data_IF_007957560078
#
_entry.id   IF_007957560078
#
_cell.length_a   1.000
_cell.length_b   1.000
_cell.length_c   1.000
_cell.angle_alpha   90.00
_cell.angle_beta   90.00
_cell.angle_gamma   90.00
#
_symmetry.space_group_name_H-M   'P 1'
#
loop_
_entity.id
_entity.type
_entity.pdbx_description
1 polymer ?
#
# COMPACT_ATOMS: atom_id res chain seq x y z
N UNK A 1 1.91 3.83 5.14
CA UNK A 1 0.56 3.08 5.28
C UNK A 1 0.18 2.20 4.00
N UNK A 2 0.27 2.20 2.82
CA UNK A 2 -0.54 2.04 1.62
C UNK A 2 0.80 1.26 1.53
N UNK A 3 2.24 1.49 1.33
CA UNK A 3 3.12 0.81 1.18
C UNK A 3 3.42 -0.90 1.37
N UNK A 4 2.42 -1.69 2.16
CA UNK A 4 2.26 -2.69 2.69
C UNK A 4 1.31 -3.85 1.94
N UNK A 5 0.63 -3.11 0.59
CA UNK A 5 -0.69 -3.29 0.06
C UNK A 5 0.12 -4.15 -1.25
N UNK A 6 0.36 -5.60 -1.47
CA UNK A 6 0.51 -6.19 -1.90
C UNK A 6 0.08 -6.32 -3.54
N UNK A 7 0.24 -7.24 -4.05
CA UNK A 7 -0.70 -8.10 -5.22
C UNK A 7 -1.81 -8.60 -4.58
N UNK A 8 -1.49 -9.25 -3.89
CA UNK A 8 -2.36 -10.43 -2.83
C UNK A 8 -3.82 -9.44 -2.80
N UNK A 9 -3.31 -8.09 -1.20
CA UNK A 9 -4.24 -7.39 -0.85
C UNK A 9 -5.03 -6.50 -1.89
N UNK A 10 -4.65 -6.43 -3.41
CA UNK A 10 -5.10 -5.85 -4.63
C UNK A 10 -6.14 -6.63 -4.91
N UNK A 11 -5.87 -7.85 -5.05
CA UNK A 11 -6.58 -8.90 -5.45
C UNK A 11 -7.79 -9.23 -4.64
N UNK A 12 -7.65 -9.07 -3.34
CA UNK A 12 -8.88 -8.66 -2.13
C UNK A 12 -10.06 -7.72 -2.56
N UNK A 13 -9.24 -6.33 -2.86
CA UNK A 13 -10.08 -5.54 -2.69
C UNK A 13 -10.99 -5.13 -4.01
N UNK A 14 -10.07 -5.83 -5.16
CA UNK A 14 -11.28 -6.19 -6.24
C UNK A 14 -12.23 -7.12 -5.84
N UNK A 15 -12.03 -8.28 -5.38
CA UNK A 15 -12.78 -9.32 -5.42
C UNK A 15 -13.64 -8.31 -4.10
N UNK A 16 -13.52 -7.65 -3.07
CA UNK A 16 -14.43 -7.02 -2.32
C UNK A 16 -15.04 -6.18 -2.80
N UNK A 17 -15.26 -5.40 -3.97
CA UNK A 17 -15.25 -4.06 -4.57
C UNK A 17 -16.41 -4.45 -5.62
N UNK A 18 -15.71 -6.02 -6.44
CA UNK A 18 -17.09 -6.72 -7.17
C UNK A 18 -18.17 -7.22 -6.06
N UNK A 19 -17.80 -7.94 -5.10
CA UNK A 19 -19.35 -8.13 -4.21
C UNK A 19 -19.93 -7.04 -3.40
N UNK A 20 -19.53 -5.69 -3.14
CA UNK A 20 -20.39 -4.67 -2.28
C UNK A 20 -20.69 -4.23 -3.37
N UNK A 21 -20.40 -3.45 -4.47
CA UNK A 21 -20.90 -2.75 -5.72
C UNK A 21 -21.46 -3.51 -6.79
N UNK A 22 -21.22 -4.83 -7.04
CA UNK A 22 -21.48 -5.76 -8.10
C UNK A 22 -21.01 -5.93 -9.44
N UNK A 23 -20.47 -6.87 -9.75
CA UNK A 23 -19.54 -7.15 -11.19
C UNK A 23 -20.02 -6.06 -12.58
N UNK A 24 -21.54 -6.22 -12.83
CA UNK A 24 -21.97 -5.49 -13.74
C UNK A 24 -21.80 -3.90 -13.19
N UNK A 25 -22.32 -3.11 -12.01
CA UNK A 25 -22.25 -2.04 -12.33
C UNK A 25 -20.86 -1.25 -11.84
N UNK A 26 -19.68 -2.27 -11.39
CA UNK A 26 -18.09 -1.24 -11.83
C UNK A 26 -17.92 -1.09 -12.47
N UNK A 27 -17.58 -1.46 -13.69
CA UNK A 27 -17.36 -0.73 -15.06
C UNK A 27 -18.30 0.33 -15.49
N UNK A 28 -19.59 0.47 -15.22
CA UNK A 28 -20.48 1.80 -15.30
C UNK A 28 -20.09 2.96 -14.21
N UNK A 29 -19.60 2.47 -12.94
CA UNK A 29 -18.81 3.08 -11.61
C UNK A 29 -17.53 4.50 -12.42
N UNK A 30 -16.91 3.26 -12.77
CA UNK A 30 -15.86 3.68 -13.51
C UNK A 30 -15.79 4.64 -14.64
N UNK A 31 -16.89 4.74 -15.52
CA UNK A 31 -16.62 5.52 -16.77
C UNK A 31 -17.21 6.94 -16.21
N UNK A 32 -18.43 6.58 -14.88
CA UNK A 32 -19.38 7.44 -14.89
C UNK A 32 -18.12 8.45 -13.79
N UNK A 33 -17.05 8.21 -12.76
CA UNK A 33 -16.04 9.08 -12.31
C UNK A 33 -15.12 9.35 -13.10
N UNK A 34 -14.60 8.51 -14.24
CA UNK A 34 -13.57 9.24 -15.46
C UNK A 34 -14.38 10.70 -15.97
N UNK A 35 -15.40 10.25 -16.32
CA UNK A 35 -16.05 11.02 -17.51
C UNK A 35 -16.56 12.36 -15.98
N UNK A 36 -16.40 11.81 -14.91
CA UNK A 36 -17.29 13.47 -13.65
C UNK A 36 -15.57 14.09 -13.82
N UNK A 37 -14.55 13.69 -13.66
CA UNK A 37 -13.12 13.80 -13.45
C UNK A 37 -12.96 14.72 -14.41
N UNK A 38 -12.99 14.29 -15.78
CA UNK A 38 -12.61 14.88 -16.94
C UNK A 38 -13.19 15.78 -17.18
N UNK A 39 -14.25 16.42 -16.88
CA UNK A 39 -15.46 17.56 -16.85
C UNK A 39 -15.08 18.59 -16.11
N UNK A 40 -14.64 18.38 -14.50
CA UNK A 40 -14.21 19.27 -13.85
C UNK A 40 -12.87 19.01 -14.14
N UNK A 41 -12.08 18.65 -14.82
CA UNK A 41 -10.82 19.33 -15.26
C UNK A 41 -11.10 20.18 -16.18
N UNK A 42 -12.01 19.94 -17.14
CA UNK A 42 -11.92 21.07 -18.57
C UNK A 42 -12.46 22.12 -18.15
N UNK A 43 -13.86 22.05 -16.99
CA UNK A 43 -13.96 22.84 -16.27
C UNK A 43 -12.99 24.20 -15.51
N UNK A 44 -12.08 23.23 -14.55
CA UNK A 44 -11.20 23.96 -14.02
C UNK A 44 -9.86 24.87 -14.66
N UNK A 45 -9.88 23.92 -16.29
CA UNK A 45 -8.85 24.80 -17.18
C UNK A 45 -9.48 25.93 -18.07
N UNK A 46 -10.72 25.80 -17.90
CA UNK A 46 -11.68 26.90 -18.74
C UNK A 46 -11.80 27.97 -18.27
N UNK A 47 -11.79 27.74 -16.50
CA UNK A 47 -12.05 28.92 -15.83
C UNK A 47 -10.83 29.55 -15.25
N UNK A 48 -9.76 28.73 -15.31
CA UNK A 48 -8.53 29.26 -15.38
C UNK A 48 -7.59 29.82 -16.17
N UNK A 49 -8.19 29.83 -17.57
CA UNK A 49 -7.92 30.36 -19.17
C UNK A 49 -8.63 31.91 -18.64
N UNK A 50 -9.81 32.06 -18.63
CA UNK A 50 -10.55 33.06 -18.61
C UNK A 50 -10.13 33.98 -17.23
N UNK A 51 -9.79 33.39 -16.12
CA UNK A 51 -8.94 34.16 -14.97
C UNK A 51 -7.46 34.94 -15.52
N UNK A 52 -6.77 34.31 -16.38
CA UNK A 52 -5.48 34.34 -17.23
C UNK A 52 -5.83 35.43 -17.62
N UNK A 53 -6.62 35.57 -18.65
CA UNK A 53 -7.37 36.64 -19.83
C UNK A 53 -7.63 37.90 -19.00
N UNK A 54 -8.23 37.86 -17.83
CA UNK A 54 -8.78 39.08 -17.34
C UNK A 54 -7.47 39.65 -16.21
N UNK A 55 -7.28 38.97 -15.77
CA UNK A 55 -6.12 39.55 -14.60
C UNK A 55 -4.76 40.07 -15.35
N UNK A 56 -4.59 39.15 -16.17
CA UNK A 56 -3.15 39.25 -17.38
C UNK A 56 -1.76 38.94 -16.08
N UNK A 57 -0.53 39.64 -16.03
CA UNK A 57 0.55 39.09 -15.18
C UNK A 57 0.46 38.89 -14.11
N UNK A 58 -0.85 39.17 -13.27
CA UNK A 58 -1.07 39.08 -11.70
C UNK A 58 -1.48 37.49 -12.02
N UNK A 59 -1.84 36.82 -13.19
CA UNK A 59 -1.97 35.63 -13.16
C UNK A 59 -0.67 34.56 -12.72
N UNK A 60 0.96 35.30 -13.14
CA UNK A 60 1.79 34.47 -13.38
C UNK A 60 2.34 34.22 -11.65
N UNK A 61 2.18 35.07 -10.66
CA UNK A 61 2.52 35.10 -9.31
C UNK A 61 1.57 34.12 -8.93
N UNK A 62 0.37 34.07 -9.33
CA UNK A 62 -0.29 32.69 -8.32
C UNK A 62 0.30 31.40 -8.83
N UNK A 63 0.30 31.39 -10.33
CA UNK A 63 1.21 30.22 -11.35
C UNK A 63 2.35 29.58 -10.94
N UNK A 64 2.89 30.31 -10.02
CA UNK A 64 4.36 30.12 -8.87
C UNK A 64 4.45 29.03 -7.90
N UNK A 65 3.55 29.09 -7.17
CA UNK A 65 2.87 28.16 -5.76
C UNK A 65 2.24 27.47 -6.12
N UNK A 66 1.30 27.46 -7.65
CA UNK A 66 0.77 26.54 -8.09
C UNK A 66 1.18 25.32 -8.69
N UNK A 67 2.53 25.75 -9.58
CA UNK A 67 3.55 24.84 -10.23
C UNK A 67 4.26 24.29 -8.78
N UNK A 68 4.85 24.80 -7.56
CA UNK A 68 5.38 24.47 -6.97
C UNK A 68 5.10 23.29 -5.89
N UNK A 69 3.49 23.32 -5.61
CA UNK A 69 2.59 22.52 -5.12
C UNK A 69 2.27 21.30 -6.12
N UNK A 70 2.42 21.38 -7.24
CA UNK A 70 1.75 20.23 -8.61
C UNK A 70 3.65 19.59 -8.49
N UNK A 71 4.53 20.12 -8.45
CA UNK A 71 5.73 19.55 -8.32
C UNK A 71 5.73 18.92 -6.94
N UNK A 72 5.60 19.24 -6.14
CA UNK A 72 5.75 18.37 -4.58
C UNK A 72 4.91 17.50 -4.70
N UNK A 73 3.58 17.60 -5.38
CA UNK A 73 2.39 16.69 -5.98
C UNK A 73 3.00 15.55 -6.45
N UNK A 74 4.02 15.77 -7.79
CA UNK A 74 4.25 14.90 -9.17
C UNK A 74 5.37 14.30 -8.48
N UNK A 75 6.42 14.66 -7.26
CA UNK A 75 7.13 13.98 -6.27
C UNK A 75 6.01 13.20 -5.28
N UNK A 76 6.21 11.75 -6.17
CA UNK A 76 4.72 11.22 -5.12
C UNK A 76 5.77 10.73 -3.81
N UNK A 77 4.86 10.79 -2.89
CA UNK A 77 5.74 10.70 -1.36
C UNK A 77 6.76 9.24 -1.30
N UNK A 78 5.60 8.39 -2.60
CA UNK A 78 6.98 6.83 -2.69
C UNK A 78 8.14 7.28 -3.09
N UNK A 79 7.91 8.38 -4.55
CA UNK A 79 8.87 8.79 -4.83
C UNK A 79 10.41 9.94 -3.96
N UNK A 80 9.84 10.63 -3.59
CA UNK A 80 10.36 11.05 -1.87
C UNK A 80 11.34 9.98 -1.22
N UNK A 81 10.34 9.24 -0.59
CA UNK A 81 10.86 8.43 0.20
C UNK A 81 11.90 7.40 -0.71
N UNK A 82 11.73 6.78 -1.45
CA UNK A 82 12.35 5.92 -2.25
C UNK A 82 13.86 6.48 -2.75
N UNK A 83 14.08 7.99 -3.17
CA UNK A 83 15.18 8.63 -3.05
C UNK A 83 15.95 8.76 -2.19
N UNK A 84 15.14 8.91 -0.78
CA UNK A 84 15.72 9.39 0.63
C UNK A 84 16.44 7.24 0.94
N UNK A 85 15.56 6.32 0.98
CA UNK A 85 15.46 5.21 1.16
C UNK A 85 16.99 4.58 0.30
N UNK A 86 16.50 4.43 -0.95
CA UNK A 86 17.35 3.76 -2.50
C UNK A 86 18.72 4.10 -2.30
N UNK A 87 18.90 5.78 -2.15
CA UNK A 87 20.31 5.86 -2.16
C UNK A 87 21.30 5.22 -1.08
N UNK A 88 20.90 4.93 -0.59
CA UNK A 88 21.50 4.68 0.79
C UNK A 88 21.97 3.10 1.34
N UNK A 89 20.98 2.27 1.35
CA UNK A 89 21.00 1.15 1.80
C UNK A 89 19.92 0.13 0.58
N UNK A 90 21.11 -0.66 -0.30
CA UNK A 90 20.49 -1.71 -1.01
C UNK A 90 20.63 -2.89 0.05
N UNK A 91 21.20 -2.97 1.31
CA UNK A 91 20.77 -4.11 2.16
C UNK A 91 19.35 -4.36 2.55
N UNK A 92 18.68 -3.26 2.41
CA UNK A 92 17.43 -3.97 3.13
C UNK A 92 16.40 -4.10 1.61
N UNK A 93 16.46 -3.79 0.12
CA UNK A 93 16.48 -4.26 -0.52
C UNK A 93 16.27 -6.11 -0.73
N UNK A 94 18.05 -6.64 -0.31
CA UNK A 94 18.46 -7.84 -0.49
C UNK A 94 17.57 -8.64 0.76
N UNK A 95 17.72 -8.06 1.96
CA UNK A 95 16.95 -8.75 3.12
C UNK A 95 15.16 -8.85 2.84
N UNK A 96 14.80 -8.58 2.09
CA UNK A 96 13.50 -8.56 1.62
C UNK A 96 13.24 -9.39 0.42
N UNK A 97 13.98 -9.11 -0.46
CA UNK A 97 14.20 -10.39 -1.42
C UNK A 97 14.26 -11.81 -0.79
N UNK A 98 15.40 -12.20 -0.09
CA UNK A 98 15.85 -13.07 0.78
C UNK A 98 14.58 -13.87 1.59
N UNK A 99 13.39 -12.60 1.98
CA UNK A 99 12.62 -12.54 3.12
C UNK A 99 10.85 -13.34 2.43
N UNK A 100 11.56 -13.06 0.86
CA UNK A 100 9.90 -13.52 0.25
C UNK A 100 10.23 -15.02 -0.25
N UNK A 101 9.17 -16.03 0.00
CA UNK A 101 8.98 -17.52 -0.33
C UNK A 101 9.37 -17.41 -1.81
N UNK A 102 10.16 -18.34 -2.13
CA UNK A 102 10.11 -18.62 -4.00
C UNK A 102 8.88 -19.03 -4.29
N UNK A 103 8.81 -19.42 -5.47
CA UNK A 103 7.36 -20.01 -6.39
C UNK A 103 7.58 -21.53 -5.69
N UNK A 104 8.53 -21.69 -5.76
CA UNK A 104 8.89 -23.35 -5.52
C UNK A 104 8.23 -24.10 -4.23
N UNK A 105 8.20 -23.12 -3.27
CA UNK A 105 7.82 -23.35 -2.14
C UNK A 105 5.96 -23.02 -1.95
N UNK A 106 5.61 -22.13 -2.59
CA UNK A 106 4.52 -22.25 -2.81
C UNK A 106 3.41 -22.79 -3.56
N UNK A 107 4.40 -24.02 -4.50
CA UNK A 107 3.18 -24.81 -5.09
C UNK A 107 3.56 -26.42 -4.90
N UNK A 108 4.82 -26.45 -4.39
CA UNK A 108 5.28 -27.58 -3.39
C UNK A 108 4.65 -28.17 -2.65
N UNK A 109 4.73 -29.43 -3.08
CA UNK A 109 4.76 -30.59 -2.08
C UNK A 109 4.85 -30.64 -0.46
N UNK A 110 4.42 -30.82 0.01
CA UNK A 110 4.80 -31.46 1.91
C UNK A 110 6.11 -32.31 1.84
N UNK A 111 7.07 -31.58 2.26
CA UNK A 111 8.43 -32.30 2.73
C UNK A 111 9.42 -31.28 3.16
N UNK A 112 9.83 -30.84 3.77
CA UNK A 112 10.85 -29.70 4.45
C UNK A 112 10.11 -28.74 5.45
N UNK A 113 9.80 -28.35 6.53
CA UNK A 113 9.90 -27.79 7.66
C UNK A 113 11.25 -26.92 7.53
N UNK A 114 12.03 -26.11 7.59
CA UNK A 114 13.29 -25.12 8.17
C UNK A 114 13.29 -25.81 9.73
N UNK A 115 13.77 -26.19 10.33
CA UNK A 115 14.73 -26.49 11.73
C UNK A 115 14.46 -24.76 12.59
N UNK A 116 13.60 -24.57 12.99
CA UNK A 116 12.91 -23.79 13.93
C UNK A 116 13.27 -24.62 15.25
N UNK A 117 13.90 -24.21 16.49
CA UNK A 117 13.64 -25.27 17.84
C UNK A 117 13.01 -24.45 18.17
N UNK A 118 11.60 -25.45 18.25
CA UNK A 118 10.40 -25.06 18.78
C UNK A 118 10.53 -24.94 20.47
N UNK A 119 10.55 -24.28 21.71
CA UNK A 119 10.30 -24.57 22.18
C UNK A 119 9.31 -25.37 22.44
N UNK A 120 9.78 -26.62 23.53
CA UNK A 120 9.02 -27.61 23.94
C UNK A 120 7.70 -27.33 24.71
N UNK A 121 6.50 -27.47 24.16
CA UNK A 121 5.09 -27.12 24.85
C UNK A 121 5.59 -27.89 25.75
N UNK A 122 5.35 -27.73 26.85
CA UNK A 122 5.72 -28.80 28.13
C UNK A 122 3.95 -29.07 27.68
N UNK A 123 3.83 -30.47 28.20
CA UNK A 123 2.43 -31.63 27.85
C UNK A 123 1.23 -30.84 28.75
N UNK A 124 -0.07 -30.78 28.28
CA UNK A 124 -0.86 -30.50 29.08
C UNK A 124 -1.07 -31.20 30.31
N UNK A 125 -1.25 -30.36 31.56
CA UNK A 125 -1.51 -31.35 32.30
C UNK A 125 -2.84 -31.96 32.74
N UNK A 126 -2.90 -33.32 33.11
CA UNK A 126 -3.66 -34.48 33.44
C UNK A 126 -4.95 -33.98 33.62
N UNK A 127 -6.05 -34.05 33.91
CA UNK A 127 -7.35 -34.01 34.25
C UNK A 127 -7.33 -33.80 35.62
N UNK A 128 -6.30 -33.89 36.41
CA UNK A 128 -5.88 -34.20 38.11
C UNK A 128 -4.89 -33.90 38.75
N UNK A 129 -3.81 -33.49 37.62
CA UNK A 129 -2.51 -33.33 38.09
C UNK A 129 -2.21 -31.73 38.64
N UNK A 130 -1.45 -31.76 39.78
CA UNK A 130 -1.34 -30.55 40.44
C UNK A 130 -0.40 -29.93 39.86
N UNK A 131 -0.22 -28.52 39.52
CA UNK A 131 1.14 -27.79 38.78
C UNK A 131 2.24 -27.83 39.26
N UNK A 132 3.64 -28.19 39.12
CA UNK A 132 4.29 -27.85 39.91
C UNK A 132 4.89 -26.31 40.34
N UNK A 133 5.00 -26.58 41.79
CA UNK A 133 4.87 -25.41 42.23
C UNK A 133 6.60 -24.45 42.05
N UNK A 134 6.55 -23.37 41.77
CA UNK A 134 7.44 -22.26 41.50
C UNK A 134 8.51 -21.88 42.54
N UNK A 135 9.24 -22.53 43.43
CA UNK A 135 9.55 -21.81 45.05
C UNK A 135 10.52 -20.90 44.66
N UNK A 136 10.75 -20.40 43.54
CA UNK A 136 11.66 -19.39 43.01
C UNK A 136 10.96 -17.83 43.18
N UNK A 137 9.94 -17.81 43.35
CA UNK A 137 9.08 -16.63 43.43
C UNK A 137 8.29 -16.05 44.43
N UNK A 138 9.58 -15.48 45.20
CA UNK A 138 9.61 -14.79 45.97
C UNK A 138 10.09 -13.23 46.41
#
# INVERSE_FOLDING_TARGET
>A
MFSNIGWSEMLILLVAALVILGPERLPGAVRWTTRSLRQVRDYASGATAQLKEELGPEFDDLRKPLADLNELRGMSPRAVVTKHLLNGDDSVFRDLEKAVPSKDDLLGTASGMPDHPMPKLEKPLARNERPPIDNDAT
#
